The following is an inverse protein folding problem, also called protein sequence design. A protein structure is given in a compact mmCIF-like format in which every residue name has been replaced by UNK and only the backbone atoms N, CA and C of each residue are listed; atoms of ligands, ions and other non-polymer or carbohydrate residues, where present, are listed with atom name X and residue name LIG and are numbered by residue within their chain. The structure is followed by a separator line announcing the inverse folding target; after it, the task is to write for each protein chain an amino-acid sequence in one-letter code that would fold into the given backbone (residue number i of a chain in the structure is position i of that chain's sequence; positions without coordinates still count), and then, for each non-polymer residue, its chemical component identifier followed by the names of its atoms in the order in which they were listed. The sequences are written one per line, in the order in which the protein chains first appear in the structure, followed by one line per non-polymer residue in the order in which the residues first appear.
data_IF_464155614993
#
_entry.id   IF_464155614993
#
_cell.length_a   1.000
_cell.length_b   1.000
_cell.length_c   1.000
_cell.angle_alpha   90.00
_cell.angle_beta   90.00
_cell.angle_gamma   90.00
#
_symmetry.space_group_name_H-M   'P 1'
#
loop_
_entity.id
_entity.type
_entity.pdbx_description
1 polymer ?
#
# COMPACT_ATOMS: atom_id res chain seq x y z
N UNK A 1 -22.62 2.96 -14.39
CA UNK A 1 -22.36 4.39 -13.09
C UNK A 1 -21.74 5.28 -13.37
N UNK A 2 -22.99 6.67 -13.22
CA UNK A 2 -22.52 7.68 -13.96
C UNK A 2 -20.82 8.38 -13.50
N UNK A 3 -20.04 8.95 -14.38
CA UNK A 3 -18.94 9.19 -14.58
C UNK A 3 -18.79 10.34 -13.35
N UNK A 4 -19.08 11.03 -12.81
CA UNK A 4 -19.58 11.66 -12.01
C UNK A 4 -19.33 10.90 -10.74
N UNK A 5 -19.86 10.35 -10.17
CA UNK A 5 -20.00 8.96 -9.28
C UNK A 5 -18.66 8.12 -8.83
N UNK A 6 -18.32 7.75 -10.16
CA UNK A 6 -16.84 7.11 -9.66
C UNK A 6 -16.01 8.18 -9.26
N UNK A 7 -15.83 9.23 -10.33
CA UNK A 7 -14.80 10.62 -9.62
C UNK A 7 -15.09 10.80 -8.17
N UNK A 8 -16.09 10.64 -7.73
CA UNK A 8 -16.23 11.29 -6.60
C UNK A 8 -15.83 10.26 -5.04
N UNK A 9 -16.83 8.72 -5.80
CA UNK A 9 -16.29 8.21 -5.24
C UNK A 9 -14.57 7.54 -4.73
N UNK A 10 -13.98 7.58 -5.93
CA UNK A 10 -12.55 7.35 -6.24
C UNK A 10 -11.46 8.44 -5.37
N UNK A 11 -12.05 9.89 -5.35
CA UNK A 11 -11.35 10.52 -4.72
C UNK A 11 -11.56 10.62 -3.30
N UNK A 12 -13.00 10.67 -2.47
CA UNK A 12 -13.47 10.21 -1.34
C UNK A 12 -12.73 8.82 -0.58
N UNK A 13 -12.74 8.03 -0.90
CA UNK A 13 -11.70 6.84 -0.83
C UNK A 13 -10.51 7.15 -0.85
N UNK A 14 -9.76 7.75 -1.30
CA UNK A 14 -8.54 8.13 -1.75
C UNK A 14 -8.37 9.03 -0.43
N UNK A 15 -9.07 10.43 -0.48
CA UNK A 15 -8.81 10.87 0.62
C UNK A 15 -8.99 10.22 1.76
N UNK A 16 -10.08 9.10 2.27
CA UNK A 16 -10.22 9.06 3.49
C UNK A 16 -8.92 7.59 4.05
N UNK A 17 -9.15 7.16 2.70
CA UNK A 17 -7.82 5.94 2.93
C UNK A 17 -6.54 6.32 3.79
N UNK A 18 -5.92 7.64 2.37
CA UNK A 18 -4.58 8.47 2.70
C UNK A 18 -4.24 9.45 4.46
N UNK A 19 -5.68 9.81 4.96
CA UNK A 19 -5.59 10.24 6.15
C UNK A 19 -5.29 9.15 7.33
N UNK A 20 -6.48 7.81 7.07
CA UNK A 20 -6.25 6.19 7.34
C UNK A 20 -4.82 5.79 7.95
N UNK A 21 -4.02 6.04 6.62
CA UNK A 21 -2.28 5.44 6.15
C UNK A 21 -2.16 6.64 7.30
N UNK A 22 -2.10 7.87 6.94
CA UNK A 22 -1.39 8.90 7.88
C UNK A 22 -1.20 8.74 9.59
N UNK A 23 -2.94 8.36 9.93
CA UNK A 23 -2.76 8.09 11.10
C UNK A 23 -2.13 7.28 11.95
N UNK A 24 -2.21 5.79 10.97
CA UNK A 24 -1.75 4.45 11.66
C UNK A 24 -0.65 4.09 11.17
N UNK A 25 0.20 5.20 10.26
CA UNK A 25 1.82 4.43 9.51
C UNK A 25 2.12 3.88 8.85
N UNK A 26 0.73 3.42 8.15
CA UNK A 26 1.18 2.01 7.33
C UNK A 26 0.26 1.85 5.67
N UNK A 27 -0.04 1.75 4.80
CA UNK A 27 -0.57 2.01 3.56
C UNK A 27 -2.00 2.16 3.20
N UNK A 28 -2.19 3.19 3.41
CA UNK A 28 -4.40 2.77 2.75
C UNK A 28 -4.02 2.38 1.84
N UNK A 29 -3.10 1.92 0.73
CA UNK A 29 -3.17 1.00 -0.19
C UNK A 29 -4.39 -0.22 -0.35
N UNK A 30 -4.00 -0.71 0.72
CA UNK A 30 -4.69 -1.88 1.13
C UNK A 30 -6.11 -2.02 1.08
N UNK A 31 -6.35 -0.54 1.86
CA UNK A 31 -7.81 -0.22 2.13
C UNK A 31 -9.00 0.33 0.54
N UNK A 32 -7.68 0.77 -0.31
CA UNK A 32 -8.25 1.33 -1.19
C UNK A 32 -8.16 0.79 -2.51
N UNK A 33 -7.41 -0.44 -2.46
CA UNK A 33 -7.41 -1.52 -3.78
C UNK A 33 -9.18 -2.08 -4.20
N UNK A 34 -9.72 -2.33 -3.44
CA UNK A 34 -11.26 -3.42 -3.15
C UNK A 34 -12.01 -1.90 -3.79
N UNK A 35 -11.80 -0.92 -3.58
CA UNK A 35 -12.73 -0.01 -4.26
C UNK A 35 -12.09 0.54 -5.48
N UNK A 36 -10.94 0.11 -5.58
CA UNK A 36 -10.34 0.74 -7.24
C UNK A 36 -10.75 -0.80 -8.04
N UNK A 37 -10.34 -1.80 -7.63
CA UNK A 37 -10.89 -2.99 -8.28
C UNK A 37 -12.30 -3.47 -8.56
N UNK A 38 -12.92 -2.72 -7.63
CA UNK A 38 -14.65 -2.41 -8.35
C UNK A 38 -14.71 -1.81 -9.17
N UNK A 39 -14.21 -0.78 -9.54
CA UNK A 39 -14.58 0.85 -10.43
C UNK A 39 -13.47 0.26 -11.75
N UNK A 40 -12.18 -0.30 -11.89
CA UNK A 40 -11.56 -0.09 -12.78
C UNK A 40 -10.99 -1.25 -13.12
N UNK A 41 -11.67 -2.39 -12.25
CA UNK A 41 -11.22 -3.89 -12.95
C UNK A 41 -9.13 -3.83 -11.83
N UNK A 42 -9.09 -5.31 -11.99
CA UNK A 42 -7.91 -5.68 -11.29
C UNK A 42 -6.93 -4.94 -11.96
N UNK A 43 -6.52 -5.80 -13.15
CA UNK A 43 -5.16 -4.55 -13.86
C UNK A 43 -5.09 -3.21 -13.69
N UNK A 44 -5.41 -2.26 -14.14
CA UNK A 44 -5.57 -1.11 -14.24
C UNK A 44 -6.28 -0.69 -12.47
N UNK A 45 -6.55 -1.17 -11.37
CA UNK A 45 -6.87 -1.01 -10.09
C UNK A 45 -5.32 -0.71 -9.61
N UNK A 46 -4.17 -1.93 -9.90
CA UNK A 46 -2.81 -2.14 -9.05
C UNK A 46 -2.34 -0.62 -10.03
N UNK A 47 -2.55 -0.89 -10.77
CA UNK A 47 -1.57 0.26 -12.00
C UNK A 47 -2.01 1.95 -11.53
N UNK A 48 -2.87 2.10 -11.07
CA UNK A 48 -3.45 3.52 -10.50
C UNK A 48 -3.19 3.60 -9.18
N UNK A 49 -3.66 2.45 -8.76
CA UNK A 49 -2.70 2.39 -7.30
C UNK A 49 -1.57 2.74 -7.05
N UNK A 50 -1.11 2.34 -7.92
CA UNK A 50 0.69 2.31 -7.51
C UNK A 50 1.24 4.32 -8.10
N UNK A 51 0.50 4.88 -8.95
CA UNK A 51 0.52 6.19 -8.99
C UNK A 51 0.23 6.94 -7.57
N UNK A 52 -1.07 6.98 -7.48
CA UNK A 52 -1.30 7.07 -6.32
C UNK A 52 -1.13 7.45 -5.14
N UNK A 53 -1.05 5.88 -4.81
CA UNK A 53 0.45 5.48 -3.50
C UNK A 53 1.45 6.32 -3.36
N UNK A 54 2.10 6.35 -5.04
CA UNK A 54 3.35 7.22 -4.48
C UNK A 54 3.44 8.74 -4.44
N UNK A 55 2.42 9.11 -4.50
CA UNK A 55 2.13 10.70 -4.29
C UNK A 55 1.68 10.64 -2.81
N UNK A 56 0.92 9.50 -1.34
CA UNK A 56 0.27 9.74 -1.13
C UNK A 56 1.84 9.24 0.04
N UNK A 57 2.28 8.26 0.01
CA UNK A 57 3.56 7.94 0.67
C UNK A 57 4.66 8.86 0.45
N UNK A 58 4.92 9.74 -1.18
CA UNK A 58 6.02 10.97 -1.16
C UNK A 58 5.84 12.05 -0.34
N UNK A 59 4.36 12.16 -0.10
CA UNK A 59 3.79 13.27 0.88
C UNK A 59 3.87 12.81 2.29
N UNK A 60 4.06 11.67 2.95
CA UNK A 60 4.18 11.25 4.52
C UNK A 60 5.93 11.30 4.03
N UNK A 61 6.74 10.95 3.42
CA UNK A 61 8.40 10.99 3.42
C UNK A 61 8.69 12.42 3.66
N UNK A 62 7.47 13.52 2.55
CA UNK A 62 8.22 15.01 2.95
C UNK A 62 7.35 15.59 4.16
N UNK A 63 6.88 15.36 4.80
CA UNK A 63 6.31 15.74 6.16
C UNK A 63 7.46 15.21 7.34
N UNK A 64 7.91 13.83 7.19
CA UNK A 64 8.93 13.50 7.89
C UNK A 64 10.14 12.96 7.60
N UNK A 65 10.49 14.30 6.83
CA UNK A 65 12.17 13.69 6.06
C UNK A 65 13.38 13.63 6.97
N UNK A 66 12.86 14.79 7.85
CA UNK A 66 14.43 14.88 9.12
C UNK A 66 14.35 13.47 9.97
N UNK A 67 13.24 12.69 10.15
CA UNK A 67 13.62 11.49 10.57
C UNK A 67 13.55 10.17 10.28
N UNK A 68 13.61 10.20 9.02
CA UNK A 68 13.71 9.05 7.89
C UNK A 68 15.32 8.25 8.08
N UNK A 69 15.23 7.28 8.45
CA UNK A 69 16.36 6.33 8.65
C UNK A 69 16.55 5.69 7.19
N UNK A 70 17.42 6.42 6.24
CA UNK A 70 17.79 6.22 5.51
C UNK A 70 18.61 5.00 4.86
N UNK A 71 19.44 4.38 5.93
CA UNK A 71 20.07 3.23 6.27
C UNK A 71 19.20 2.19 6.15
N UNK A 72 18.02 2.12 7.21
CA UNK A 72 17.37 1.33 6.92
C UNK A 72 16.11 1.25 6.07
N UNK A 73 16.23 2.26 5.35
CA UNK A 73 15.32 2.38 3.57
C UNK A 73 16.44 1.44 2.77
N UNK A 74 17.69 1.60 2.69
CA UNK A 74 18.87 1.13 2.32
C UNK A 74 18.67 -0.59 2.18
N UNK A 75 18.63 -1.15 3.57
CA UNK A 75 18.44 -2.33 3.91
C UNK A 75 17.71 -3.25 2.94
N UNK A 76 16.11 -2.24 3.33
CA UNK A 76 14.98 -3.14 3.15
C UNK A 76 15.08 -2.98 1.90
N UNK A 77 15.62 -2.05 0.58
CA UNK A 77 15.37 -1.69 -0.76
C UNK A 77 16.32 -3.22 -1.04
N UNK A 78 17.11 -3.10 -0.77
CA UNK A 78 18.27 -4.48 -1.35
C UNK A 78 17.48 -5.57 -1.12
N UNK A 79 16.49 -6.15 -0.53
CA UNK A 79 15.38 -7.28 -0.76
C UNK A 79 13.94 -6.63 -1.77
N UNK A 80 13.54 -5.63 -1.31
CA UNK A 80 12.52 -5.36 -2.45
C UNK A 80 12.42 -4.76 -3.68
N UNK A 81 13.94 -4.43 -4.25
CA UNK A 81 13.74 -3.79 -5.43
C UNK A 81 13.70 -4.75 -6.36
N UNK A 82 14.56 -6.02 -6.37
CA UNK A 82 14.34 -7.17 -7.06
C UNK A 82 13.28 -7.87 -6.80
N UNK A 83 12.69 -8.13 -5.92
CA UNK A 83 11.92 -8.83 -5.30
C UNK A 83 10.26 -8.12 -6.41
N UNK A 84 9.79 -6.80 -6.07
CA UNK A 84 8.94 -5.96 -6.38
C UNK A 84 8.94 -6.12 -8.35
N UNK A 85 10.60 -6.09 -9.06
CA UNK A 85 10.68 -6.07 -9.75
C UNK A 85 10.20 -7.63 -10.90
N UNK A 86 10.53 -8.72 -10.17
CA UNK A 86 10.02 -9.65 -10.33
C UNK A 86 8.68 -9.86 -10.02
N UNK A 87 7.97 -9.85 -9.18
CA UNK A 87 6.35 -9.65 -8.83
C UNK A 87 5.64 -8.79 -9.92
N UNK A 88 6.36 -7.78 -10.22
CA UNK A 88 5.39 -6.81 -11.07
C UNK A 88 5.58 -7.44 -12.74
N UNK A 89 6.93 -8.42 -13.09
CA UNK A 89 6.86 -9.47 -14.11
C UNK A 89 5.77 -10.16 -14.14
N UNK A 90 5.67 -10.58 -12.72
CA UNK A 90 4.42 -12.04 -12.75
C UNK A 90 2.99 -11.33 -12.90
N UNK A 91 2.93 -9.97 -12.13
CA UNK A 91 1.64 -9.17 -12.27
C UNK A 91 1.25 -8.83 -13.60
N UNK A 92 2.40 -8.36 -14.69
CA UNK A 92 2.09 -8.19 -16.00
C UNK A 92 1.59 -9.57 -16.79
N UNK A 93 2.07 -10.62 -16.85
CA UNK A 93 2.05 -12.05 -17.44
C UNK A 93 0.57 -12.78 -16.70
N UNK A 94 0.34 -12.87 -15.40
CA UNK A 94 -0.45 -13.63 -14.83
C UNK A 94 -2.07 -12.93 -15.18
N UNK A 95 -3.19 -14.33 -15.71
CA UNK A 95 -4.60 -14.14 -15.71
C UNK A 95 -5.06 -13.11 -14.72
N UNK A 96 -5.90 -13.01 -15.01
CA UNK A 96 -6.87 -11.68 -14.36
C UNK A 96 -7.37 -12.50 -13.32
N UNK A 97 -8.58 -13.46 -13.26
CA UNK A 97 -9.20 -14.35 -12.57
C UNK A 97 -8.00 -14.72 -11.41
N UNK A 98 -6.34 -15.11 -11.48
CA UNK A 98 -5.85 -15.50 -10.43
C UNK A 98 -5.18 -14.41 -9.89
N UNK A 99 -5.16 -13.23 -10.37
CA UNK A 99 -4.46 -11.57 -9.52
C UNK A 99 -5.47 -11.37 -9.06
N UNK A 100 -6.99 -11.64 -9.07
CA UNK A 100 -8.37 -11.21 -8.35
C UNK A 100 -8.17 -12.04 -7.31
N UNK A 101 -8.08 -13.29 -7.37
CA UNK A 101 -8.09 -14.37 -5.90
C UNK A 101 -7.08 -14.26 -5.11
N UNK A 102 -5.59 -13.88 -5.69
CA UNK A 102 -4.38 -13.54 -5.03
C UNK A 102 -4.81 -12.42 -4.37
N UNK A 103 -5.36 -11.08 -4.87
CA UNK A 103 -5.90 -9.75 -3.88
C UNK A 103 -6.71 -9.83 -3.17
N UNK A 104 -8.26 -11.09 -3.29
CA UNK A 104 -8.87 -11.29 -2.25
C UNK A 104 -8.33 -12.22 -1.03
N UNK A 105 -7.86 -13.33 -1.49
CA UNK A 105 -6.99 -14.12 -0.45
C UNK A 105 -5.72 -14.05 0.86
N UNK A 106 -5.07 -12.69 0.05
CA UNK A 106 -3.84 -11.59 0.52
C UNK A 106 -5.10 -10.96 1.85
N UNK A 107 -6.20 -10.51 1.19
CA UNK A 107 -6.88 -9.59 2.26
C UNK A 107 -7.41 -10.41 3.45
N UNK A 108 -7.98 -11.59 3.13
CA UNK A 108 -8.14 -12.27 3.84
C UNK A 108 -7.06 -12.98 4.95
N UNK A 109 -5.64 -13.35 4.11
CA UNK A 109 -4.51 -13.11 5.46
C UNK A 109 -4.38 -12.48 6.08
N UNK A 110 -4.51 -11.11 5.77
CA UNK A 110 -4.17 -9.77 6.38
C UNK A 110 -4.61 -9.86 7.57
N UNK A 111 -5.83 -9.97 7.53
CA UNK A 111 -6.89 -10.27 8.97
C UNK A 111 -6.26 -10.85 10.09
N UNK A 112 -5.89 -12.19 9.43
CA UNK A 112 -5.47 -12.69 10.27
C UNK A 112 -3.95 -12.69 10.89
N UNK A 113 -3.26 -12.10 10.14
CA UNK A 113 -1.80 -11.96 10.15
C UNK A 113 -2.35 -11.02 11.28
N UNK A 114 -2.64 -9.70 11.45
CA UNK A 114 -3.07 -8.56 12.03
C UNK A 114 -3.12 -8.92 13.77
N UNK A 115 -4.05 -9.96 13.52
CA UNK A 115 -4.42 -10.35 15.07
C UNK A 115 -3.49 -11.10 15.95
N UNK A 116 -2.60 -11.73 14.64
CA UNK A 116 -1.40 -12.85 15.47
C UNK A 116 -0.17 -12.01 15.86
N UNK A 117 0.01 -10.52 15.52
CA UNK A 117 1.26 -9.73 15.68
C UNK A 117 2.57 -10.47 16.27
N UNK A 118 3.26 -10.48 15.43
CA UNK A 118 4.90 -11.04 16.18
C UNK A 118 5.36 -10.41 17.04
N UNK A 119 5.19 -10.17 18.69
CA UNK A 119 5.89 -9.14 19.43
C UNK A 119 7.09 -9.80 19.61
N UNK A 120 7.97 -8.85 19.91
CA UNK A 120 9.53 -8.72 20.37
C UNK A 120 10.61 -9.59 19.34
N UNK A 121 10.50 -9.69 18.40
CA UNK A 121 11.11 -9.87 17.03
C UNK A 121 12.43 -9.12 16.89
N UNK A 122 13.44 -9.44 17.22
CA UNK A 122 14.83 -8.93 16.63
C UNK A 122 15.67 -9.54 15.15
N UNK A 123 15.18 -8.12 14.61
CA UNK A 123 15.68 -8.68 13.20
C UNK A 123 16.82 -7.60 12.65
N UNK A 124 18.00 -8.87 12.19
CA UNK A 124 18.97 -8.04 12.10
C UNK A 124 19.03 -7.50 10.49
N UNK A 125 19.85 -7.21 9.79
CA UNK A 125 19.73 -6.42 8.70
C UNK A 125 19.26 -7.70 7.55
N UNK A 126 20.17 -8.50 7.54
CA UNK A 126 19.56 -9.93 6.68
C UNK A 126 18.02 -10.02 6.08
N UNK A 127 17.67 -10.06 7.68
CA UNK A 127 16.57 -10.66 8.22
C UNK A 127 15.07 -9.66 7.65
N UNK A 128 15.91 -8.48 8.02
CA UNK A 128 14.79 -7.29 7.66
C UNK A 128 14.71 -6.77 6.07
N UNK A 129 16.03 -7.22 5.29
CA UNK A 129 16.19 -7.41 3.75
C UNK A 129 15.17 -8.57 3.05
N UNK A 130 15.01 -9.21 3.75
CA UNK A 130 14.08 -10.50 3.66
C UNK A 130 13.10 -10.59 3.61
N UNK A 131 12.85 -9.19 4.45
CA UNK A 131 10.99 -8.69 4.59
C UNK A 131 11.13 -7.70 3.78
N UNK A 132 12.22 -6.96 3.41
CA UNK A 132 11.95 -6.44 1.81
C UNK A 132 11.43 -7.09 0.98
N UNK A 133 12.08 -7.93 0.36
CA UNK A 133 12.03 -9.00 -0.30
C UNK A 133 10.44 -9.24 -0.63
N UNK A 134 9.82 -10.41 0.19
CA UNK A 134 8.79 -10.85 0.84
C UNK A 134 7.78 -9.60 0.25
N UNK A 135 7.83 -8.46 1.11
CA UNK A 135 7.16 -7.16 0.90
C UNK A 135 7.53 -6.52 -0.81
N UNK A 136 8.07 -6.62 -1.35
CA UNK A 136 8.48 -5.78 -2.40
C UNK A 136 7.40 -6.86 -3.80
N UNK A 137 7.87 -8.07 -3.51
CA UNK A 137 7.25 -9.12 -4.50
C UNK A 137 5.14 -8.95 -4.14
N UNK A 138 5.30 -9.19 -2.93
CA UNK A 138 3.77 -9.24 -2.66
C UNK A 138 2.84 -7.86 -2.81
N UNK A 139 4.10 -6.95 -2.91
CA UNK A 139 3.04 -5.13 -2.94
C UNK A 139 3.41 -5.09 -4.76
N UNK A 140 3.70 -6.26 -5.66
CA UNK A 140 3.97 -5.76 -6.54
C UNK A 140 2.16 -6.86 -7.59
N UNK A 141 2.08 -7.37 -6.53
CA UNK A 141 1.13 -8.32 -6.68
C UNK A 141 -0.64 -8.10 -6.13
N UNK A 142 -0.32 -7.20 -5.10
CA UNK A 142 -1.44 -7.07 -4.34
C UNK A 142 -1.54 -5.52 -4.00
N UNK A 143 -1.07 -4.85 -5.07
CA UNK A 143 -0.68 -3.18 -4.75
C UNK A 143 -0.24 -2.99 -3.44
N UNK A 144 -0.34 -3.06 -2.04
CA UNK A 144 0.23 -2.91 -1.24
C UNK A 144 0.43 -3.91 -0.07
N UNK A 145 2.00 -3.96 0.66
CA UNK A 145 1.98 -4.68 1.52
C UNK A 145 1.90 -4.25 3.17
N UNK A 146 1.71 -2.41 3.34
CA UNK A 146 2.25 -2.03 4.31
C UNK A 146 1.80 -2.19 6.19
N UNK A 147 0.26 -2.47 6.13
CA UNK A 147 -0.23 -3.41 7.20
C UNK A 147 0.53 -4.55 7.86
N UNK A 148 1.70 -5.23 6.69
CA UNK A 148 2.35 -6.61 6.99
C UNK A 148 3.49 -6.49 7.43
N UNK A 149 4.14 -5.40 6.82
CA UNK A 149 5.25 -4.68 6.87
C UNK A 149 5.43 -3.49 8.09
N UNK A 150 4.65 -3.15 8.40
CA UNK A 150 4.75 -2.43 9.79
C UNK A 150 5.40 -2.66 10.94
N UNK A 151 4.72 -3.88 11.33
CA UNK A 151 5.44 -4.91 12.68
C UNK A 151 7.03 -4.76 12.70
N UNK A 152 7.91 -4.77 11.66
CA UNK A 152 8.84 -5.19 11.31
C UNK A 152 10.27 -4.33 11.35
N UNK A 153 8.91 -2.55 10.71
CA UNK A 153 9.50 -1.48 11.15
C UNK A 153 9.93 -0.96 12.58
N UNK A 154 8.17 -1.69 13.20
CA UNK A 154 8.05 -0.97 15.25
C UNK A 154 9.50 -2.08 15.37
N UNK A 155 9.92 -3.30 15.13
CA UNK A 155 10.50 -4.53 15.50
C UNK A 155 12.04 -3.28 15.90
N UNK A 156 12.52 -2.58 14.94
CA UNK A 156 13.56 -2.09 14.06
C UNK A 156 14.06 -0.79 15.56
N UNK A 157 12.78 -0.60 16.64
CA UNK A 157 12.81 0.53 16.89
C UNK A 157 11.94 1.95 16.56
N UNK A 158 11.51 2.40 15.45
CA UNK A 158 11.47 2.98 15.03
C UNK A 158 9.91 3.63 15.77
N UNK A 159 9.78 4.91 15.61
CA UNK A 159 9.19 5.40 16.47
C UNK A 159 8.08 6.87 15.81
N UNK A 160 6.83 6.67 15.36
CA UNK A 160 5.98 7.96 15.24
C UNK A 160 6.55 8.75 13.93
N UNK A 161 6.72 9.95 13.93
CA UNK A 161 7.70 10.29 12.50
C UNK A 161 8.26 9.47 11.55
N UNK A 162 9.84 9.17 12.60
CA UNK A 162 10.55 8.17 12.28
C UNK A 162 10.40 6.59 11.71
N UNK A 163 9.25 6.30 12.71
CA UNK A 163 8.37 5.21 11.61
C UNK A 163 7.43 5.41 10.29
N UNK A 164 6.82 6.37 10.26
CA UNK A 164 6.33 6.92 9.31
C UNK A 164 6.81 7.14 8.03
N UNK A 165 7.83 7.92 8.16
CA UNK A 165 9.17 8.53 7.00
C UNK A 165 9.63 7.35 6.62
N UNK A 166 10.17 6.04 7.85
CA UNK A 166 10.79 5.05 7.02
C UNK A 166 9.89 4.01 5.99
N UNK A 167 9.14 3.75 6.59
CA UNK A 167 7.84 2.67 5.82
C UNK A 167 7.59 3.71 5.10
N UNK A 168 7.31 4.70 4.76
CA UNK A 168 6.60 5.36 3.56
C UNK A 168 8.03 5.54 2.40
N UNK A 169 9.32 5.67 3.25
CA UNK A 169 10.19 6.21 1.65
C UNK A 169 10.55 4.63 1.28
N UNK A 170 10.10 3.94 2.23
CA UNK A 170 10.23 2.05 1.86
C UNK A 170 9.17 1.33 0.83
N UNK A 171 8.04 1.92 0.81
CA UNK A 171 7.06 1.96 0.33
C UNK A 171 7.25 2.77 -1.15
N UNK A 172 8.16 3.76 -0.82
CA UNK A 172 8.57 4.73 -2.50
C UNK A 172 9.44 4.18 -3.28
N UNK A 173 10.09 3.18 -2.69
CA UNK A 173 10.94 2.60 -3.66
C UNK A 173 10.56 1.55 -4.24
N UNK A 174 9.87 0.75 -3.63
CA UNK A 174 8.91 -0.15 -3.93
C UNK A 174 7.70 0.22 -5.11
N UNK A 175 7.29 1.34 -5.12
CA UNK A 175 6.15 1.88 -6.23
C UNK A 175 6.98 2.67 -7.17
N UNK A 176 7.94 2.94 -7.32
CA UNK A 176 9.42 3.35 -8.24
C UNK A 176 9.60 1.91 -9.23
N UNK A 177 9.91 1.64 -8.50
CA UNK A 177 10.42 0.06 -9.23
C UNK A 177 9.30 -0.74 -9.88
N UNK A 178 8.17 -0.85 -9.49
CA UNK A 178 6.70 -1.41 -9.86
C UNK A 178 6.48 -0.21 -11.26
N UNK A 179 6.29 0.86 -11.08
CA UNK A 179 6.34 1.79 -12.07
C UNK A 179 6.68 1.18 -13.45
N UNK A 180 8.34 1.62 -13.24
CA UNK A 180 9.19 1.59 -14.68
C UNK A 180 8.87 -0.39 -14.77
N UNK A 181 8.86 -1.34 -14.15
CA UNK A 181 8.37 -2.46 -14.94
C UNK A 181 7.26 -2.52 -15.31
N UNK A 182 6.02 -2.10 -14.60
CA UNK A 182 4.65 -1.78 -15.43
C UNK A 182 4.69 -0.40 -16.75
N UNK A 183 5.51 -0.02 -16.61
CA UNK A 183 5.64 0.72 -17.62
C UNK A 183 6.13 0.02 -19.09
N UNK A 184 7.44 -0.79 -18.65
CA UNK A 184 7.87 -1.66 -19.39
C UNK A 184 7.39 -2.43 -20.05
N UNK A 185 6.33 -3.00 -19.21
CA UNK A 185 5.46 -4.12 -19.71
C UNK A 185 3.79 -3.74 -20.25
N UNK A 186 3.83 -2.41 -20.66
CA UNK A 186 2.87 -1.92 -21.03
C UNK A 186 1.29 -1.90 -20.34
N UNK A 187 1.55 -2.50 -18.78
CA UNK A 187 0.87 -2.76 -17.90
C UNK A 187 -0.10 -1.11 -17.62
N UNK A 188 0.71 -0.17 -17.69
CA UNK A 188 0.41 1.76 -17.10
C UNK A 188 0.13 1.82 -18.74
N UNK A 189 -1.57 2.28 -18.78
CA UNK A 189 -2.00 3.26 -19.88
C UNK A 189 -1.70 4.49 -19.28
N UNK A 190 -1.83 5.45 -20.47
CA UNK A 190 -2.04 6.79 -19.92
C UNK A 190 -2.69 7.43 -19.17
N UNK A 191 -3.91 6.62 -19.78
CA UNK A 191 -5.37 7.31 -18.82
C UNK A 191 -5.47 6.68 -17.13
N UNK A 192 -4.77 5.42 -17.08
CA UNK A 192 -4.05 5.06 -15.81
C UNK A 192 -3.35 5.86 -14.84
N UNK A 193 -2.08 6.19 -15.66
CA UNK A 193 -1.05 7.27 -15.11
C UNK A 193 -1.91 8.58 -14.80
N UNK A 194 -2.46 9.11 -15.77
CA UNK A 194 -3.16 10.29 -15.86
C UNK A 194 -4.55 10.18 -14.25
N UNK A 195 -5.28 9.30 -14.00
CA UNK A 195 -6.04 8.99 -13.04
C UNK A 195 -5.35 8.87 -12.21
N UNK A 196 -4.20 8.62 -11.51
CA UNK A 196 -3.34 8.39 -10.47
C UNK A 196 -3.12 9.70 -10.38
N UNK A 197 -2.06 10.28 -11.31
CA UNK A 197 -1.79 11.72 -11.03
C UNK A 197 -3.32 12.59 -10.27
N UNK A 198 -3.95 12.43 -11.25
CA UNK A 198 -5.61 13.18 -10.88
C UNK A 198 -6.09 12.79 -9.32
N UNK A 199 -5.26 11.91 -8.60
CA UNK A 199 -5.49 11.43 -7.20
C UNK A 199 -4.78 12.00 -6.44
N UNK A 200 -3.88 12.57 -6.54
CA UNK A 200 -2.85 13.09 -5.79
C UNK A 200 -2.70 14.12 -4.75
N UNK A 201 -3.67 14.64 -5.30
CA UNK A 201 -3.83 16.08 -4.48
C UNK A 201 -4.88 15.41 -3.32
N UNK A 202 -5.75 14.17 -3.57
CA UNK A 202 -6.78 14.33 -2.77
C UNK A 202 -5.98 13.04 -1.42
N UNK A 203 -4.59 12.37 -2.08
CA UNK A 203 -3.79 11.93 -1.19
C UNK A 203 -3.22 12.18 -0.54
N UNK A 204 -2.28 13.86 -1.04
CA UNK A 204 -1.81 14.36 0.04
C UNK A 204 -2.61 15.51 0.82
N UNK A 205 -3.91 15.62 0.80
CA UNK A 205 -4.69 16.61 1.27
C UNK A 205 -4.87 15.41 2.54
N UNK A 206 -5.31 14.11 2.35
CA UNK A 206 -5.17 13.12 3.36
C UNK A 206 -4.19 12.92 4.46
N UNK A 207 -3.06 12.71 3.57
CA UNK A 207 -1.57 12.27 4.43
C UNK A 207 -1.77 13.71 5.37
N UNK A 208 -1.65 14.94 4.93
CA UNK A 208 -1.87 16.27 5.55
C UNK A 208 -2.63 15.76 7.24
N UNK A 209 -4.06 15.88 6.79
CA UNK A 209 -5.10 15.81 7.82
C UNK A 209 -4.77 14.91 8.74
N UNK A 210 -4.47 13.53 8.23
CA UNK A 210 -4.23 12.40 9.26
C UNK A 210 -2.55 12.69 9.93
N UNK A 211 -1.56 13.19 9.50
CA UNK A 211 -0.56 13.94 10.17
C UNK A 211 -1.70 14.73 11.57
N UNK A 212 -2.30 15.68 11.28
CA UNK A 212 -3.14 16.76 11.93
C UNK A 212 -3.99 16.03 13.49
N UNK A 213 -4.12 14.92 13.10
CA UNK A 213 -5.16 13.60 13.60
C UNK A 213 -4.62 13.08 14.46
N UNK A 214 -3.45 12.47 14.04
CA UNK A 214 -2.69 11.20 14.76
C UNK A 214 -2.50 11.11 16.31
N UNK A 215 -2.59 12.56 16.72
CA UNK A 215 -2.91 13.07 18.43
C UNK A 215 -4.24 12.41 19.20
N UNK A 216 -5.02 12.37 18.07
CA UNK A 216 -6.52 12.36 18.83
C UNK A 216 -7.71 11.22 18.68
N UNK A 217 -7.13 10.45 17.85
CA UNK A 217 -7.96 8.60 17.54
C UNK A 217 -7.85 7.51 18.41
N UNK A 218 -9.02 7.30 18.60
CA UNK A 218 -8.34 5.80 19.25
C UNK A 218 -8.00 4.76 19.14
N UNK A 219 -6.89 3.94 19.18
CA UNK A 219 -6.11 3.07 18.04
C UNK A 219 -7.39 2.33 17.64
N UNK A 220 -8.15 1.67 18.92
CA UNK A 220 -9.08 0.91 18.85
C UNK A 220 -10.05 0.27 17.64
N UNK A 221 -10.99 1.99 17.60
CA UNK A 221 -11.85 2.09 16.31
C UNK A 221 -11.20 1.59 15.34
N UNK A 222 -10.15 2.46 14.88
CA UNK A 222 -9.66 2.12 13.60
C UNK A 222 -9.44 0.72 13.58
N UNK A 223 -9.09 0.41 13.94
CA UNK A 223 -8.44 -1.15 13.81
C UNK A 223 -9.85 -2.22 13.28
N UNK A 224 -10.90 -2.14 14.13
CA UNK A 224 -12.25 -2.33 13.66
C UNK A 224 -12.72 -2.36 12.63
N UNK A 225 -12.75 -0.97 12.09
CA UNK A 225 -12.83 -0.30 10.63
C UNK A 225 -12.08 -1.11 9.51
N UNK A 226 -11.05 -0.97 9.69
CA UNK A 226 -10.11 -1.53 8.88
C UNK A 226 -10.21 -3.20 8.48
N UNK A 227 -10.64 -3.70 9.62
CA UNK A 227 -10.63 -5.05 9.26
C UNK A 227 -11.87 -5.76 8.80
N UNK A 228 -13.61 -5.36 9.01
CA UNK A 228 -14.55 -5.51 8.77
C UNK A 228 -14.25 -5.21 6.87
N UNK A 229 -13.91 -3.75 6.85
CA UNK A 229 -13.23 -3.41 5.68
C UNK A 229 -12.76 -4.84 4.51
N UNK A 230 -11.85 -5.30 4.83
CA UNK A 230 -10.61 -5.83 4.63
C UNK A 230 -11.53 -7.54 4.71
N UNK A 231 -12.31 -7.83 5.80
CA UNK A 231 -13.15 -9.08 5.18
C UNK A 231 -14.24 -8.93 3.97
N UNK A 232 -14.86 -8.42 4.28
CA UNK A 232 -15.72 -8.12 3.46
C UNK A 232 -15.41 -7.97 1.81
N UNK A 233 -14.34 -7.21 1.50
CA UNK A 233 -13.61 -7.05 0.01
C UNK A 233 -12.77 -8.12 -0.32
N UNK A 234 -12.09 -8.58 0.74
CA UNK A 234 -11.58 -10.20 0.67
C UNK A 234 -12.56 -11.35 0.05
N UNK A 235 -13.92 -11.52 0.70
CA UNK A 235 -14.89 -12.45 0.30
C UNK A 235 -15.72 -12.76 -0.49
N UNK A 236 -15.15 -10.99 -1.18
CA UNK A 236 -16.24 -10.87 -2.36
C UNK A 236 -15.53 -11.28 -3.62
N UNK A 237 -13.98 -10.67 -3.51
CA UNK A 237 -12.80 -10.82 -4.27
C UNK A 237 -12.67 -12.44 -4.90
N UNK A 238 -12.89 -13.05 -3.47
CA UNK A 238 -12.42 -14.75 -3.86
C UNK A 238 -13.22 -15.59 -4.49
N UNK A 239 -14.79 -14.80 -4.50
CA UNK A 239 -16.11 -15.20 -4.55
C UNK A 239 -16.31 -15.30 -6.01
N UNK A 240 -16.04 -13.98 -6.16
CA UNK A 240 -16.69 -13.62 -7.96
C UNK A 240 -15.97 -13.57 -8.28
N UNK A 241 -14.65 -13.93 -8.00
CA UNK A 241 -13.13 -14.01 -9.39
C UNK A 241 -12.82 -12.78 -10.42
N UNK A 242 -13.40 -11.83 -9.96
CA UNK A 242 -13.30 -10.65 -10.91
C UNK A 242 -14.39 -10.66 -11.98
#
# INVERSE_FOLDING_TARGET
MNTVLVVVVMVAATFATATLSAVAGFGGGVLLLPVFVAVLGTRDAVAVLTVAQLAGNGSRVWFNRDEVDRRLVGVFAAGAVPAAAAGALVFAAAPLAALTRVIGVFLLVMVVWRRRRPHGVRLDDAAFAAVGAVSGFGSALVGSMGPMVAPFFLARGLLRGAYIGTEAAAAVVMHLTKLVVFGAAAVLTTSGVATGLALAPASAAGAWTGKKIVDRLPAGAFVVVVEVGLVASGLVLVVTGG
#
